data_IF_312115608418
#
_entry.id   IF_312115608418
#
_cell.length_a   1.000
_cell.length_b   1.000
_cell.length_c   1.000
_cell.angle_alpha   90.00
_cell.angle_beta   90.00
_cell.angle_gamma   90.00
#
_symmetry.space_group_name_H-M   'P 1'
#
loop_
_entity.id
_entity.type
_entity.pdbx_description
1 polymer ?
#
# COMPACT_ATOMS: atom_id res chain seq x y z
N UNK A 1 21.32 45.05 22.66
CA UNK A 1 22.16 43.28 22.54
C UNK A 1 20.74 42.90 21.88
N UNK A 2 20.95 42.47 20.63
CA UNK A 2 20.12 41.68 19.82
C UNK A 2 20.43 40.21 19.78
N UNK A 3 19.88 39.15 19.89
CA UNK A 3 19.86 37.81 19.17
C UNK A 3 19.05 38.03 17.96
N UNK A 4 19.03 36.60 17.15
CA UNK A 4 18.82 37.38 15.65
C UNK A 4 17.93 37.01 14.91
N UNK A 5 17.59 36.92 13.61
CA UNK A 5 16.94 36.70 12.70
C UNK A 5 16.85 35.61 11.49
N UNK A 6 16.06 35.03 10.97
CA UNK A 6 16.25 33.76 9.86
C UNK A 6 15.83 32.42 10.18
N UNK A 7 15.48 31.64 9.56
CA UNK A 7 14.38 31.58 8.45
C UNK A 7 13.38 30.61 8.53
N UNK A 8 12.86 30.87 7.22
CA UNK A 8 11.38 29.87 7.19
C UNK A 8 11.29 28.70 6.44
N UNK A 9 10.70 27.96 7.08
CA UNK A 9 9.81 26.64 6.27
C UNK A 9 8.37 26.05 6.79
N UNK A 10 7.85 25.92 6.09
CA UNK A 10 6.31 25.12 6.04
C UNK A 10 6.13 24.28 7.85
N UNK A 11 5.19 23.85 7.98
CA UNK A 11 4.03 24.26 7.21
C UNK A 11 2.91 23.01 7.86
N UNK A 12 2.36 23.00 8.97
CA UNK A 12 1.74 22.08 9.82
C UNK A 12 0.39 21.22 9.71
N UNK A 13 0.02 20.17 10.07
CA UNK A 13 -1.17 19.78 10.61
C UNK A 13 -1.47 19.31 12.10
N UNK A 14 -1.79 19.82 12.96
CA UNK A 14 -2.35 19.08 14.07
C UNK A 14 -3.65 18.65 14.17
N UNK A 15 -4.05 17.52 14.35
CA UNK A 15 -5.39 17.23 14.41
C UNK A 15 -5.58 16.81 15.79
N UNK A 16 -6.29 17.73 17.31
CA UNK A 16 -6.68 17.22 18.09
C UNK A 16 -7.97 17.33 18.29
N UNK A 17 -9.66 16.67 18.47
CA UNK A 17 -10.51 17.06 18.24
C UNK A 17 -11.38 16.85 19.73
N UNK A 18 -11.78 18.24 20.39
CA UNK A 18 -12.48 17.74 21.51
C UNK A 18 -13.80 18.12 21.21
N UNK A 19 -14.67 17.92 22.07
CA UNK A 19 -16.48 17.40 21.78
C UNK A 19 -17.24 18.28 22.52
N UNK A 20 -18.19 18.79 21.81
CA UNK A 20 -19.21 19.42 22.66
C UNK A 20 -20.72 19.57 21.21
N UNK A 21 -21.91 19.59 22.27
CA UNK A 21 -23.22 18.67 21.21
C UNK A 21 -24.00 19.61 21.30
N UNK A 22 -25.02 19.47 20.10
CA UNK A 22 -26.34 20.14 20.58
C UNK A 22 -27.38 19.18 19.16
N UNK A 23 -28.61 19.08 19.31
CA UNK A 23 -29.86 18.59 19.31
C UNK A 23 -30.94 19.31 19.39
N UNK A 24 -31.91 19.02 18.62
CA UNK A 24 -32.53 17.90 18.11
C UNK A 24 -34.09 18.32 17.23
N UNK A 25 -34.61 17.33 16.63
CA UNK A 25 -35.79 16.81 16.23
C UNK A 25 -36.57 17.52 14.71
N UNK A 26 -36.37 16.15 13.73
CA UNK A 26 -38.39 15.74 13.41
C UNK A 26 -38.10 14.80 12.94
N UNK A 27 -39.16 14.34 12.54
CA UNK A 27 -39.47 13.06 11.33
C UNK A 27 -41.26 13.06 10.76
N UNK A 28 -42.24 11.90 10.10
CA UNK A 28 -41.42 10.46 9.59
C UNK A 28 -42.04 10.65 8.08
N UNK A 29 -42.32 9.81 7.32
CA UNK A 29 -42.42 7.92 7.10
C UNK A 29 -42.25 7.35 6.40
N UNK A 30 -42.71 6.49 5.58
CA UNK A 30 -42.25 5.38 4.74
C UNK A 30 -43.84 5.23 4.03
N UNK A 31 -43.98 4.23 2.63
CA UNK A 31 -43.68 2.84 2.87
C UNK A 31 -43.55 1.81 1.68
N UNK A 32 -42.55 1.11 1.95
CA UNK A 32 -42.40 -0.62 1.13
C UNK A 32 -43.05 -1.09 -0.28
N UNK A 33 -42.18 -1.54 -0.83
CA UNK A 33 -42.14 -3.15 -1.71
C UNK A 33 -41.29 -3.32 -1.41
N UNK A 34 -41.01 -4.92 -1.70
CA UNK A 34 -39.67 -6.27 -2.12
C UNK A 34 -39.63 -6.77 -3.54
N UNK A 35 -38.40 -6.75 -3.94
CA UNK A 35 -38.13 -8.02 -4.15
C UNK A 35 -36.70 -8.40 -4.13
N UNK A 36 -36.07 -9.44 -3.91
CA UNK A 36 -34.70 -10.04 -3.82
C UNK A 36 -34.65 -10.83 -5.43
N UNK A 37 -33.24 -10.58 -6.01
CA UNK A 37 -32.86 -11.25 -6.88
C UNK A 37 -30.92 -11.75 -6.40
N UNK A 38 -30.48 -12.80 -5.88
CA UNK A 38 -29.11 -12.68 -5.65
C UNK A 38 -28.41 -12.92 -7.04
N UNK A 39 -27.79 -12.04 -7.26
CA UNK A 39 -26.59 -12.34 -8.15
C UNK A 39 -25.25 -12.40 -7.34
N UNK A 40 -24.82 -13.92 -7.57
CA UNK A 40 -23.17 -13.51 -7.13
C UNK A 40 -22.37 -12.92 -8.42
N UNK A 41 -21.28 -12.09 -7.72
CA UNK A 41 -20.05 -11.60 -8.90
C UNK A 41 -18.80 -11.90 -7.83
N UNK A 42 -17.85 -12.21 -8.81
CA UNK A 42 -16.73 -12.56 -8.57
C UNK A 42 -15.37 -11.32 -8.75
N UNK A 43 -15.40 -10.51 -8.00
CA UNK A 43 -14.69 -9.17 -7.92
C UNK A 43 -13.33 -9.97 -6.76
N UNK A 44 -12.53 -10.18 -8.45
CA UNK A 44 -10.65 -10.40 -8.14
C UNK A 44 -10.04 -9.44 -7.13
N UNK A 45 -9.53 -9.47 -5.96
CA UNK A 45 -9.07 -8.79 -5.38
C UNK A 45 -7.21 -8.34 -5.70
N UNK A 46 -7.29 -8.10 -6.86
CA UNK A 46 -5.83 -7.48 -7.93
C UNK A 46 -5.46 -5.54 -6.76
N UNK A 47 -5.02 -6.14 -5.96
CA UNK A 47 -3.93 -5.29 -5.71
C UNK A 47 -2.64 -5.54 -5.03
N UNK A 48 -1.83 -6.08 -6.10
CA UNK A 48 -0.21 -5.89 -5.72
C UNK A 48 0.04 -6.50 -7.40
N UNK A 49 -0.64 -5.53 -8.29
CA UNK A 49 -0.39 -5.94 -9.85
C UNK A 49 0.00 -3.97 -10.31
N UNK A 50 1.03 -3.71 -10.96
CA UNK A 50 1.38 -2.03 -10.78
C UNK A 50 0.80 -1.05 -11.67
N UNK A 51 0.25 0.00 -11.28
CA UNK A 51 -0.56 1.25 -12.29
C UNK A 51 0.42 2.44 -12.15
N UNK A 52 1.69 2.53 -12.68
CA UNK A 52 2.11 3.65 -13.02
C UNK A 52 2.00 3.89 -14.28
N UNK A 53 1.66 5.26 -14.25
CA UNK A 53 0.75 5.72 -15.99
C UNK A 53 2.34 5.56 -17.09
N UNK A 54 2.18 5.05 -17.74
CA UNK A 54 3.20 5.06 -18.80
C UNK A 54 2.73 6.62 -19.95
N UNK A 55 4.13 7.40 -20.20
CA UNK A 55 3.42 8.43 -20.74
C UNK A 55 3.79 8.44 -22.45
N UNK A 56 2.95 8.96 -23.26
CA UNK A 56 2.97 8.50 -24.95
C UNK A 56 4.66 9.04 -25.47
N UNK A 57 4.80 8.16 -25.83
CA UNK A 57 6.24 8.58 -26.84
C UNK A 57 6.27 8.73 -28.28
N UNK A 58 6.35 9.95 -29.01
CA UNK A 58 5.88 10.19 -30.64
C UNK A 58 6.48 9.13 -31.63
N UNK A 59 5.50 8.11 -32.40
CA UNK A 59 6.07 7.26 -33.22
C UNK A 59 6.68 8.21 -34.72
N UNK A 60 8.26 7.96 -34.46
CA UNK A 60 8.35 8.21 -36.10
C UNK A 60 8.94 7.00 -36.83
N UNK A 61 8.20 7.31 -38.19
CA UNK A 61 8.87 5.88 -39.21
C UNK A 61 9.35 6.92 -40.23
N UNK A 62 10.64 6.56 -40.65
CA UNK A 62 11.43 6.91 -41.92
C UNK A 62 12.31 5.73 -42.47
N UNK A 63 12.37 5.41 -43.50
CA UNK A 63 12.62 3.92 -44.48
C UNK A 63 13.83 4.07 -44.92
N UNK A 64 14.21 2.72 -45.38
CA UNK A 64 15.27 2.12 -45.38
C UNK A 64 15.68 2.32 -47.23
N UNK A 65 17.02 2.80 -47.14
CA UNK A 65 17.46 2.01 -48.54
C UNK A 65 19.10 2.22 -48.54
N UNK A 66 19.81 0.91 -49.02
CA UNK A 66 21.01 1.08 -48.84
C UNK A 66 21.99 1.03 -49.55
N UNK A 67 23.51 1.21 -49.27
CA UNK A 67 24.22 0.67 -50.55
C UNK A 67 26.14 0.34 -49.87
N UNK A 68 26.61 -0.26 -50.33
CA UNK A 68 27.89 -0.51 -49.41
C UNK A 68 29.37 -0.03 -50.30
N UNK A 69 30.44 -0.35 -49.36
CA UNK A 69 31.84 -0.53 -49.59
C UNK A 69 32.52 -0.86 -48.52
N UNK A 70 33.20 -1.87 -47.96
CA UNK A 70 34.89 -1.92 -47.68
C UNK A 70 35.30 -0.94 -46.31
N UNK A 71 35.46 -2.00 -46.05
CA UNK A 71 36.95 -1.86 -44.66
C UNK A 71 37.53 -0.19 -43.48
N UNK A 72 36.85 -0.63 -42.63
CA UNK A 72 38.15 -0.60 -41.81
C UNK A 72 37.62 -1.37 -40.38
N UNK A 73 38.34 -2.78 -39.81
CA UNK A 73 38.36 -3.07 -38.75
C UNK A 73 38.70 -2.47 -36.66
N UNK A 74 37.92 -1.51 -36.79
CA UNK A 74 37.66 -1.09 -35.52
C UNK A 74 37.65 -1.50 -34.25
N UNK A 75 38.37 -1.83 -33.50
CA UNK A 75 38.31 -3.35 -32.71
C UNK A 75 37.84 -3.19 -31.33
N UNK A 76 36.08 -2.96 -31.61
CA UNK A 76 35.51 -2.34 -30.35
C UNK A 76 35.70 -3.73 -29.32
N UNK A 77 36.43 -3.54 -28.13
CA UNK A 77 36.77 -4.93 -27.22
C UNK A 77 35.51 -4.57 -26.57
N UNK A 78 34.38 -5.41 -26.98
CA UNK A 78 33.21 -5.60 -26.39
C UNK A 78 33.97 -7.23 -25.04
N UNK A 79 33.79 -6.63 -24.30
CA UNK A 79 34.67 -7.71 -23.48
C UNK A 79 33.69 -8.76 -22.99
N UNK A 80 33.73 -10.03 -23.77
CA UNK A 80 32.62 -11.02 -23.46
C UNK A 80 32.66 -11.63 -22.22
N UNK A 81 32.02 -10.92 -20.83
CA UNK A 81 32.00 -11.50 -19.82
C UNK A 81 31.73 -13.21 -20.19
N UNK A 82 32.33 -13.68 -19.45
CA UNK A 82 32.68 -15.24 -19.71
C UNK A 82 31.13 -15.71 -19.09
N UNK A 83 30.63 -17.02 -19.29
CA UNK A 83 29.42 -17.68 -19.10
C UNK A 83 29.65 -18.24 -17.75
N UNK A 84 30.88 -18.41 -16.86
CA UNK A 84 30.97 -18.80 -15.40
C UNK A 84 31.02 -17.29 -14.46
N UNK A 85 31.48 -16.25 -15.42
CA UNK A 85 31.24 -14.90 -14.20
C UNK A 85 30.11 -14.81 -14.07
N UNK A 86 29.10 -14.82 -14.99
CA UNK A 86 27.78 -14.43 -14.37
C UNK A 86 27.32 -14.46 -13.18
N UNK A 87 26.23 -13.68 -12.48
CA UNK A 87 25.59 -13.80 -11.10
C UNK A 87 24.03 -13.93 -12.06
N UNK A 88 23.67 -14.73 -11.14
CA UNK A 88 21.90 -14.97 -11.30
C UNK A 88 21.36 -14.36 -10.25
N UNK A 89 19.98 -14.12 -10.23
CA UNK A 89 18.77 -13.59 -9.19
C UNK A 89 19.34 -15.11 -8.06
N UNK A 90 19.47 -16.31 -8.17
CA UNK A 90 19.62 -17.37 -7.31
C UNK A 90 20.76 -17.62 -6.78
N UNK A 91 22.03 -16.46 -6.98
CA UNK A 91 23.20 -16.65 -6.19
C UNK A 91 22.99 -15.41 -5.71
N UNK A 92 22.42 -14.31 -6.28
CA UNK A 92 22.28 -13.23 -5.19
C UNK A 92 21.39 -13.80 -3.33
N UNK A 93 20.05 -14.78 -3.71
CA UNK A 93 19.32 -14.89 -3.00
C UNK A 93 19.96 -16.26 -2.24
N UNK A 94 20.95 -16.77 -2.27
CA UNK A 94 22.03 -17.76 -2.04
C UNK A 94 23.02 -17.07 -1.49
N UNK A 95 23.80 -16.43 -1.91
CA UNK A 95 24.89 -17.09 -1.73
C UNK A 95 25.73 -15.76 -0.72
N UNK A 96 26.92 -15.65 0.20
CA UNK A 96 27.41 -14.98 1.23
C UNK A 96 27.10 -13.20 0.78
N UNK A 97 26.53 -12.46 1.40
CA UNK A 97 26.64 -11.04 0.83
C UNK A 97 28.31 -10.38 0.29
N UNK A 98 29.18 -10.53 1.25
CA UNK A 98 30.64 -10.46 0.35
C UNK A 98 30.78 -11.05 -1.02
N UNK A 99 30.81 -12.17 -1.46
CA UNK A 99 31.07 -13.64 -2.79
C UNK A 99 30.08 -12.15 -3.63
N UNK A 100 28.99 -11.96 -3.56
CA UNK A 100 28.25 -11.38 -4.74
C UNK A 100 28.83 -10.07 -4.99
N UNK A 101 28.61 -9.40 -3.28
CA UNK A 101 29.73 -7.94 -3.48
C UNK A 101 30.47 -7.82 -4.48
N UNK A 102 31.61 -8.62 -4.13
CA UNK A 102 32.97 -8.73 -4.47
C UNK A 102 32.45 -8.74 -6.13
N UNK A 103 31.73 -10.14 -6.37
CA UNK A 103 31.32 -10.36 -8.22
C UNK A 103 31.08 -9.28 -8.81
N UNK A 104 29.58 -8.55 -8.30
CA UNK A 104 29.68 -7.21 -8.89
C UNK A 104 30.28 -5.81 -9.22
N UNK A 105 31.77 -6.13 -8.42
CA UNK A 105 32.31 -4.66 -8.61
C UNK A 105 33.00 -5.03 -9.95
N UNK A 106 32.99 -6.14 -10.53
CA UNK A 106 33.79 -6.04 -11.50
C UNK A 106 32.87 -6.75 -13.08
N UNK A 107 31.85 -5.92 -12.53
CA UNK A 107 30.73 -6.24 -13.81
C UNK A 107 30.59 -4.68 -14.46
N UNK A 108 30.08 -5.07 -15.60
CA UNK A 108 29.14 -3.18 -16.53
C UNK A 108 28.19 -3.32 -15.37
N UNK A 109 27.76 -2.09 -15.70
CA UNK A 109 26.34 -1.41 -15.13
C UNK A 109 25.13 -1.92 -16.03
N UNK A 110 25.49 -2.10 -17.02
CA UNK A 110 24.57 -2.92 -17.94
C UNK A 110 24.16 -3.91 -17.43
N UNK A 111 24.68 -4.90 -17.34
CA UNK A 111 24.35 -6.10 -16.53
C UNK A 111 23.82 -6.14 -15.63
N UNK A 112 24.07 -5.50 -14.71
CA UNK A 112 23.42 -5.10 -13.33
C UNK A 112 22.12 -4.71 -13.52
N UNK A 113 21.56 -3.85 -14.29
CA UNK A 113 20.17 -3.44 -14.80
C UNK A 113 19.91 -4.64 -15.51
N UNK A 114 20.57 -5.11 -16.46
CA UNK A 114 19.51 -6.19 -16.91
C UNK A 114 18.96 -7.45 -15.89
N UNK A 115 19.91 -7.36 -14.96
CA UNK A 115 19.42 -7.82 -13.67
C UNK A 115 18.44 -7.99 -12.64
N UNK A 116 18.03 -6.47 -12.70
CA UNK A 116 16.55 -6.28 -12.18
C UNK A 116 15.79 -6.62 -12.73
N UNK A 117 15.59 -6.79 -13.77
CA UNK A 117 14.30 -6.76 -15.05
C UNK A 117 14.17 -8.76 -14.90
N UNK A 118 15.33 -9.81 -15.00
CA UNK A 118 14.45 -10.93 -14.81
C UNK A 118 14.00 -11.51 -13.71
N UNK A 119 13.43 -10.45 -12.50
CA UNK A 119 13.13 -11.02 -11.47
C UNK A 119 11.41 -11.65 -11.40
N UNK A 120 10.78 -11.37 -12.40
CA UNK A 120 9.26 -11.98 -12.81
C UNK A 120 9.08 -13.14 -12.98
N UNK A 121 9.32 -14.38 -13.06
CA UNK A 121 9.10 -16.06 -13.07
C UNK A 121 9.73 -16.57 -11.79
N UNK A 122 11.09 -16.47 -11.65
CA UNK A 122 11.19 -16.84 -10.26
C UNK A 122 10.94 -16.37 -8.54
N UNK A 123 9.92 -15.11 -8.48
CA UNK A 123 10.05 -14.19 -7.19
C UNK A 123 9.94 -15.19 -6.14
N UNK A 124 9.14 -15.79 -6.14
CA UNK A 124 8.28 -16.73 -5.14
C UNK A 124 8.95 -17.48 -4.66
N UNK A 125 10.19 -18.38 -5.35
CA UNK A 125 11.17 -19.09 -5.25
C UNK A 125 12.14 -18.58 -4.26
N UNK A 126 12.29 -17.17 -4.95
CA UNK A 126 14.42 -16.55 -4.50
C UNK A 126 13.50 -15.58 -3.30
N UNK A 127 12.02 -14.93 -2.62
CA UNK A 127 11.49 -14.96 -1.79
C UNK A 127 11.55 -15.95 -0.41
N UNK A 128 11.61 -16.90 -0.88
CA UNK A 128 12.28 -18.21 0.34
C UNK A 128 13.26 -18.48 0.59
N UNK A 129 13.97 -18.21 -0.48
CA UNK A 129 15.48 -18.59 -0.50
C UNK A 129 16.43 -17.13 0.43
N UNK A 130 16.12 -16.09 0.28
CA UNK A 130 15.99 -14.28 1.17
C UNK A 130 15.57 -14.84 2.44
N UNK A 131 14.58 -15.18 2.70
CA UNK A 131 13.92 -15.40 4.19
C UNK A 131 14.16 -16.54 4.78
N UNK A 132 15.02 -17.38 4.33
CA UNK A 132 15.66 -18.36 5.18
C UNK A 132 16.98 -18.48 5.92
N UNK A 133 17.85 -17.14 5.04
CA UNK A 133 18.73 -16.85 5.53
C UNK A 133 19.31 -16.12 7.13
N UNK A 134 19.62 -16.87 8.12
CA UNK A 134 19.90 -16.25 8.87
C UNK A 134 21.40 -15.12 8.78
N UNK A 135 21.99 -14.86 8.05
CA UNK A 135 23.59 -13.92 8.02
C UNK A 135 22.97 -12.50 7.24
N UNK A 136 21.60 -12.63 6.78
CA UNK A 136 21.50 -11.50 6.14
C UNK A 136 21.10 -10.59 7.55
N UNK A 137 21.34 -9.60 7.71
CA UNK A 137 21.47 -8.27 8.81
C UNK A 137 21.84 -7.36 8.65
N UNK A 138 21.20 -5.90 9.27
CA UNK A 138 21.90 -5.05 9.08
C UNK A 138 23.84 -4.89 9.25
N UNK A 139 24.15 -5.34 10.02
CA UNK A 139 25.65 -5.54 9.86
C UNK A 139 26.24 -6.18 8.40
N UNK A 140 25.69 -7.02 8.23
CA UNK A 140 26.69 -8.13 6.75
C UNK A 140 25.82 -7.18 5.54
N UNK A 141 24.15 -6.55 5.47
CA UNK A 141 23.94 -6.24 4.32
C UNK A 141 24.27 -3.96 4.01
N UNK A 142 25.31 -3.91 4.76
CA UNK A 142 26.16 -2.54 5.15
C UNK A 142 27.14 -2.71 3.61
N UNK A 143 28.13 -4.11 3.59
CA UNK A 143 28.74 -4.71 2.87
C UNK A 143 27.81 -4.97 1.67
N UNK A 144 26.87 -4.89 1.27
CA UNK A 144 26.20 -5.51 -0.11
C UNK A 144 26.54 -4.69 -1.24
N UNK A 145 26.63 -4.58 -2.39
CA UNK A 145 26.37 -3.76 -3.60
C UNK A 145 25.29 -3.42 -3.69
N UNK A 146 24.84 -2.03 -3.98
CA UNK A 146 24.33 -1.19 -4.17
C UNK A 146 22.94 -1.89 -4.92
N UNK A 147 23.39 -2.64 -5.90
CA UNK A 147 22.37 -3.24 -7.08
C UNK A 147 21.54 -4.57 -5.99
N UNK A 148 22.59 -5.42 -5.49
CA UNK A 148 22.44 -6.54 -4.31
C UNK A 148 21.54 -5.79 -3.66
N UNK A 149 21.23 -5.14 -2.93
CA UNK A 149 20.25 -4.62 -2.00
C UNK A 149 19.48 -4.45 -2.44
N UNK A 150 19.34 -3.65 -3.69
CA UNK A 150 17.72 -3.49 -3.92
C UNK A 150 17.17 -4.79 -4.31
N UNK A 151 17.78 -5.71 -4.91
CA UNK A 151 17.13 -7.00 -5.49
C UNK A 151 16.91 -7.83 -4.33
N UNK A 152 17.75 -7.52 -2.77
CA UNK A 152 17.58 -8.00 -1.73
C UNK A 152 16.29 -7.54 -1.18
N UNK A 153 16.05 -6.68 -1.51
CA UNK A 153 14.87 -5.60 -0.66
C UNK A 153 13.31 -6.18 -1.22
N UNK A 154 13.80 -5.91 -2.82
CA UNK A 154 12.86 -6.19 -3.53
C UNK A 154 11.86 -7.54 -3.25
N UNK A 155 12.91 -8.46 -2.94
CA UNK A 155 12.65 -9.78 -3.17
C UNK A 155 12.01 -10.24 -1.47
N UNK A 156 12.59 -9.61 -0.39
CA UNK A 156 12.29 -9.44 0.41
C UNK A 156 10.94 -9.29 0.97
N UNK A 157 10.85 -7.81 0.60
CA UNK A 157 9.59 -7.44 0.30
C UNK A 157 8.36 -7.27 -0.01
N UNK A 158 8.67 -8.34 -1.09
CA UNK A 158 7.53 -8.62 -2.34
C UNK A 158 7.08 -7.25 -3.10
N UNK A 159 8.06 -6.71 -3.44
CA UNK A 159 7.48 -5.03 -4.17
C UNK A 159 9.07 -5.08 -5.19
N UNK A 160 8.60 -5.29 -6.60
CA UNK A 160 9.52 -5.05 -8.14
C UNK A 160 10.10 -3.56 -8.04
N UNK A 161 8.55 -2.48 -7.21
CA UNK A 161 9.53 -1.00 -7.53
C UNK A 161 10.86 -0.74 -6.76
N UNK A 162 10.94 -0.98 -5.97
CA UNK A 162 12.44 -0.80 -5.67
C UNK A 162 13.63 -0.94 -6.11
N UNK A 163 13.39 -1.54 -7.68
CA UNK A 163 14.23 -1.39 -9.09
C UNK A 163 14.15 -0.30 -9.69
N UNK A 164 12.85 0.14 -9.57
CA UNK A 164 12.72 1.20 -10.44
C UNK A 164 13.66 2.55 -10.64
N UNK A 165 14.15 3.04 -11.47
CA UNK A 165 15.38 4.18 -11.49
C UNK A 165 14.67 5.20 -10.92
N UNK A 166 13.50 5.74 -10.58
CA UNK A 166 13.21 7.04 -9.91
C UNK A 166 13.45 6.67 -8.23
N UNK A 167 13.02 5.74 -8.06
CA UNK A 167 12.87 5.23 -6.37
C UNK A 167 14.68 5.44 -5.65
N UNK A 168 14.95 6.80 -5.77
CA UNK A 168 16.65 7.19 -4.84
C UNK A 168 16.35 6.87 -3.30
N UNK A 169 16.29 5.66 -3.17
CA UNK A 169 16.42 5.34 -1.67
C UNK A 169 18.16 5.15 -0.92
N UNK A 170 17.85 5.64 0.13
CA UNK A 170 19.51 5.52 0.66
C UNK A 170 19.38 4.41 1.07
N UNK A 171 21.38 3.36 1.06
CA UNK A 171 21.77 2.18 1.73
C UNK A 171 20.55 2.08 2.95
N UNK A 172 21.15 2.87 3.75
CA UNK A 172 20.63 2.78 5.30
C UNK A 172 18.64 2.52 5.14
N UNK A 173 18.26 3.01 4.65
CA UNK A 173 16.84 3.16 4.56
C UNK A 173 16.29 1.99 4.13
N UNK A 174 17.44 1.38 2.99
CA UNK A 174 16.94 0.08 2.47
C UNK A 174 17.39 -0.94 3.22
N UNK A 175 18.40 -1.21 3.82
CA UNK A 175 18.85 -1.83 5.21
C UNK A 175 17.86 -1.71 6.39
N UNK A 176 17.22 -1.09 6.36
CA UNK A 176 15.95 -0.72 7.29
C UNK A 176 14.43 -1.34 6.53
N UNK A 177 14.55 -1.09 5.48
CA UNK A 177 13.28 -1.60 4.83
C UNK A 177 13.56 -3.30 5.15
N UNK A 178 14.36 -3.87 4.70
CA UNK A 178 15.27 -4.95 4.91
C UNK A 178 14.74 -5.65 6.17
N UNK A 179 15.40 -5.19 7.20
CA UNK A 179 15.09 -5.42 8.48
C UNK A 179 14.20 -4.91 9.74
N UNK A 180 13.08 -5.01 8.67
CA UNK A 180 11.55 -4.57 8.90
C UNK A 180 12.01 -3.90 10.41
N UNK A 181 12.42 -2.31 9.79
CA UNK A 181 12.36 -1.06 10.67
C UNK A 181 12.24 0.60 10.51
N UNK A 182 12.05 0.31 8.71
CA UNK A 182 11.33 1.28 8.23
C UNK A 182 10.14 0.89 7.58
N UNK A 183 8.87 1.23 7.06
CA UNK A 183 8.11 1.21 6.53
C UNK A 183 8.30 0.70 4.41
N UNK A 184 7.79 -0.17 4.27
CA UNK A 184 8.22 -1.03 2.60
C UNK A 184 7.53 0.04 2.25
N UNK A 185 6.35 1.04 2.52
CA UNK A 185 5.62 2.20 1.49
C UNK A 185 7.17 2.92 1.07
N UNK A 186 7.16 3.24 0.13
CA UNK A 186 7.84 4.32 -0.73
C UNK A 186 7.55 5.73 0.08
N UNK A 187 6.31 6.17 -0.23
CA UNK A 187 5.54 7.09 0.02
C UNK A 187 5.69 7.20 1.46
N UNK A 188 5.24 6.39 2.36
CA UNK A 188 5.24 6.60 4.06
C UNK A 188 6.92 6.62 4.55
N UNK A 189 7.73 5.68 4.77
CA UNK A 189 8.84 5.77 4.94
C UNK A 189 9.30 5.84 6.17
N UNK A 190 8.07 5.54 7.38
CA UNK A 190 7.99 6.15 9.14
C UNK A 190 8.98 4.70 9.10
N UNK A 191 10.04 4.85 10.41
CA UNK A 191 10.31 3.95 11.54
C UNK A 191 9.19 2.95 12.00
N UNK A 192 9.42 1.85 12.51
CA UNK A 192 8.66 1.12 12.87
C UNK A 192 8.82 0.26 14.30
N UNK A 193 8.15 0.47 15.09
CA UNK A 193 6.86 0.91 15.19
C UNK A 193 6.47 2.44 14.72
N UNK A 194 5.68 3.02 14.45
CA UNK A 194 4.91 4.23 13.44
C UNK A 194 4.42 5.00 15.20
N UNK A 195 5.00 6.22 15.35
CA UNK A 195 4.40 6.92 16.27
C UNK A 195 4.74 6.21 17.35
N UNK A 196 5.91 5.48 17.91
CA UNK A 196 6.26 4.85 18.71
C UNK A 196 5.67 3.87 19.47
N UNK A 197 4.08 3.29 18.52
CA UNK A 197 3.39 2.40 18.97
C UNK A 197 3.64 1.46 19.60
N UNK A 198 3.21 0.98 21.20
CA UNK A 198 3.69 -0.10 21.56
C UNK A 198 2.86 -1.59 22.09
N UNK A 199 1.41 -1.33 20.95
CA UNK A 199 0.77 -2.36 20.84
C UNK A 199 1.23 -3.58 20.21
N UNK A 200 0.62 -4.93 21.03
CA UNK A 200 0.78 -6.06 20.05
C UNK A 200 0.66 -6.21 18.86
N UNK A 201 0.13 -5.67 18.21
CA UNK A 201 0.17 -5.86 16.64
C UNK A 201 1.56 -5.35 16.06
N UNK A 202 1.36 -3.78 16.63
CA UNK A 202 2.86 -3.11 16.06
C UNK A 202 4.12 -4.30 16.23
N UNK A 203 4.31 -4.54 17.98
CA UNK A 203 5.50 -4.87 17.95
C UNK A 203 5.62 -6.43 17.57
N UNK A 204 4.16 -7.27 17.28
CA UNK A 204 4.74 -8.67 17.07
C UNK A 204 4.33 -8.87 15.45
N UNK A 205 4.24 -7.48 14.33
CA UNK A 205 4.34 -8.67 13.17
C UNK A 205 5.01 -7.42 12.22
N UNK A 206 6.47 -8.26 12.19
CA UNK A 206 7.62 -7.38 11.92
C UNK A 206 7.66 -7.24 10.28
N UNK A 207 7.36 -5.63 10.10
CA UNK A 207 7.41 -4.49 8.53
C UNK A 207 6.01 -4.29 8.30
N UNK A 208 4.88 -4.23 9.84
CA UNK A 208 3.94 -3.19 9.52
C UNK A 208 3.74 -2.34 9.73
N UNK A 209 3.21 -1.55 9.82
CA UNK A 209 3.15 -0.22 9.88
C UNK A 209 1.26 0.12 9.67
N UNK A 210 1.23 0.52 11.22
CA UNK A 210 -0.03 1.01 11.94
C UNK A 210 -0.70 2.28 10.89
N UNK A 211 0.18 3.39 10.05
CA UNK A 211 -0.84 4.52 9.32
C UNK A 211 -0.56 4.39 8.19
N UNK A 212 -0.47 2.79 7.81
CA UNK A 212 -0.59 3.12 5.91
C UNK A 212 -1.07 1.68 5.56
N UNK A 213 -0.61 0.47 6.05
CA UNK A 213 -1.31 -0.98 6.22
C UNK A 213 -2.58 -1.49 6.84
N UNK A 214 -3.52 -2.27 6.41
CA UNK A 214 -4.30 -3.14 6.57
C UNK A 214 -4.00 -3.99 7.96
N UNK A 215 -4.33 -4.41 9.04
CA UNK A 215 -4.23 -5.13 9.92
C UNK A 215 -4.25 -5.89 9.61
N UNK A 216 -5.04 -6.70 8.81
CA UNK A 216 -6.10 -8.32 8.67
C UNK A 216 -4.38 -8.56 7.48
N UNK A 217 -4.35 -8.24 6.57
CA UNK A 217 -3.74 -8.50 5.10
C UNK A 217 -2.02 -7.53 4.87
N UNK A 218 -1.79 -7.13 6.10
CA UNK A 218 -0.49 -6.42 6.31
C UNK A 218 -0.12 -5.40 4.42
N UNK A 219 -0.79 -5.36 3.78
CA UNK A 219 -0.40 -4.92 2.60
C UNK A 219 -1.25 -2.96 2.65
N UNK A 220 -0.75 -2.42 1.75
CA UNK A 220 -0.95 -1.09 1.55
C UNK A 220 -1.64 -0.54 0.20
N UNK A 221 -2.59 -0.03 -0.21
CA UNK A 221 -2.33 0.79 -1.45
C UNK A 221 -1.80 1.92 -1.21
N UNK A 222 -2.46 2.89 -2.49
CA UNK A 222 -2.34 4.47 -2.69
C UNK A 222 -3.65 4.55 -2.67
N UNK A 223 -4.67 4.78 -2.09
CA UNK A 223 -5.93 5.06 -2.23
C UNK A 223 -6.51 5.49 -0.89
N UNK A 224 -6.11 7.11 -0.75
CA UNK A 224 -6.58 8.46 0.52
C UNK A 224 -8.30 9.17 0.32
N UNK A 225 -8.42 9.41 1.54
CA UNK A 225 -9.48 10.13 1.44
C UNK A 225 -10.94 9.40 0.63
N UNK A 226 -11.03 8.04 1.50
CA UNK A 226 -12.09 6.83 0.81
C UNK A 226 -12.79 6.27 1.97
N UNK A 227 -13.78 5.62 1.73
CA UNK A 227 -14.47 4.47 2.43
C UNK A 227 -13.79 3.21 2.17
N UNK A 228 -12.81 3.21 0.83
CA UNK A 228 -12.29 1.64 1.14
C UNK A 228 -11.27 1.41 2.35
N UNK A 229 -10.99 2.52 3.29
CA UNK A 229 -10.36 2.35 4.23
C UNK A 229 -11.32 2.48 5.71
N UNK A 230 -11.35 1.67 7.17
CA UNK A 230 -11.86 1.83 8.06
C UNK A 230 -10.54 2.22 8.67
N UNK A 231 -11.10 3.07 9.93
CA UNK A 231 -10.46 3.74 10.93
C UNK A 231 -10.75 3.14 12.07
N UNK A 232 -10.09 2.71 12.83
CA UNK A 232 -10.46 2.67 14.36
C UNK A 232 -10.31 3.88 14.85
N UNK A 233 -11.64 4.54 15.60
CA UNK A 233 -11.59 5.59 16.56
C UNK A 233 -10.72 5.52 17.70
N UNK A 234 -10.42 4.43 18.56
CA UNK A 234 -9.76 4.13 20.02
C UNK A 234 -8.31 4.08 19.69
N UNK A 235 -8.09 3.34 18.67
CA UNK A 235 -6.28 2.84 18.29
C UNK A 235 -5.90 3.48 16.96
N UNK A 236 -6.68 4.34 16.19
CA UNK A 236 -6.01 4.36 14.98
C UNK A 236 -5.30 3.60 13.86
N UNK A 237 -5.37 2.21 14.08
CA UNK A 237 -5.12 1.56 13.31
C UNK A 237 -6.55 1.35 11.67
N UNK A 238 -5.77 0.90 10.78
CA UNK A 238 -6.47 1.00 9.64
C UNK A 238 -6.65 -0.56 9.36
N UNK A 239 -8.15 -0.63 8.35
CA UNK A 239 -8.32 -1.84 7.76
C UNK A 239 -8.77 -1.44 6.67
N UNK A 240 -8.62 -2.25 5.60
CA UNK A 240 -9.24 -2.35 4.32
C UNK A 240 -10.77 -2.84 4.77
N UNK A 241 -12.09 -2.19 3.57
CA UNK A 241 -13.06 -2.79 4.04
C UNK A 241 -13.38 -4.09 3.15
N UNK A 242 -13.01 -4.19 2.52
CA UNK A 242 -12.61 -6.05 1.77
C UNK A 242 -12.72 -6.88 3.20
N UNK A 243 -11.16 -6.54 3.61
CA UNK A 243 -10.68 -7.28 4.53
C UNK A 243 -11.98 -7.49 5.95
N UNK A 244 -12.50 -6.52 6.22
CA UNK A 244 -13.14 -6.46 7.22
C UNK A 244 -14.50 -6.57 7.31
N UNK A 245 -15.23 -6.60 5.98
CA UNK A 245 -16.51 -7.33 5.22
C UNK A 245 -15.58 -9.18 5.76
N UNK A 246 -14.63 -9.44 4.53
CA UNK A 246 -14.35 -11.12 4.43
C UNK A 246 -14.14 -11.56 6.23
N UNK A 247 -13.12 -11.10 7.00
CA UNK A 247 -13.55 -11.79 8.32
C UNK A 247 -14.27 -11.39 9.08
N UNK A 248 -15.52 -10.18 8.85
CA UNK A 248 -17.09 -10.38 9.49
C UNK A 248 -17.03 -9.61 10.49
N UNK A 249 -15.98 -8.89 10.27
CA UNK A 249 -15.86 -7.52 11.66
C UNK A 249 -16.92 -6.42 11.24
N UNK A 250 -17.35 -6.37 10.40
CA UNK A 250 -18.60 -5.42 10.12
C UNK A 250 -19.92 -6.03 10.92
N UNK A 251 -20.84 -5.74 11.57
CA UNK A 251 -22.11 -6.35 12.06
C UNK A 251 -22.82 -5.23 12.47
N UNK A 252 -23.92 -5.65 12.78
CA UNK A 252 -24.89 -4.43 13.46
C UNK A 252 -24.72 -4.88 15.10
N UNK A 253 -24.39 -3.79 16.12
CA UNK A 253 -24.23 -3.97 17.62
C UNK A 253 -24.89 -3.08 18.17
N UNK A 254 -24.92 -2.79 19.26
CA UNK A 254 -25.66 -2.17 20.35
C UNK A 254 -24.77 -0.90 20.21
N UNK A 255 -25.39 0.30 20.36
CA UNK A 255 -24.94 1.48 20.02
C UNK A 255 -23.91 1.83 21.29
N UNK A 256 -22.54 1.99 20.95
CA UNK A 256 -21.82 2.71 22.33
C UNK A 256 -22.37 4.02 23.00
N UNK A 257 -23.21 4.58 22.47
CA UNK A 257 -23.95 6.01 22.96
C UNK A 257 -25.10 5.30 24.11
N UNK A 258 -25.86 4.23 23.54
CA UNK A 258 -26.56 3.95 24.83
C UNK A 258 -26.64 2.25 25.04
N UNK A 259 -26.16 1.86 25.81
CA UNK A 259 -26.78 0.22 25.83
C UNK A 259 -28.03 -0.36 26.06
N UNK A 260 -29.18 0.89 25.94
CA UNK A 260 -30.64 0.43 25.60
C UNK A 260 -31.11 1.54 24.21
N UNK A 261 -29.55 1.87 23.22
CA UNK A 261 -30.55 2.11 21.90
C UNK A 261 -30.64 1.44 21.36
N UNK A 262 -31.16 2.04 20.12
CA UNK A 262 -31.22 0.97 18.98
C UNK A 262 -29.64 0.48 18.16
N UNK A 263 -29.68 -0.73 17.86
CA UNK A 263 -28.80 -1.12 17.14
C UNK A 263 -27.80 -0.52 16.31
N UNK A 264 -26.35 -0.44 15.69
CA UNK A 264 -25.79 0.53 14.88
C UNK A 264 -25.02 -0.27 14.39
N UNK A 265 -24.35 -0.03 12.78
CA UNK A 265 -23.78 -0.77 12.21
C UNK A 265 -22.45 -0.16 13.03
N UNK A 266 -21.43 -1.41 12.99
CA UNK A 266 -20.26 -0.93 13.74
C UNK A 266 -19.03 -2.12 13.22
N UNK A 267 -18.00 -1.68 13.42
CA UNK A 267 -16.72 -2.04 12.85
C UNK A 267 -15.82 -2.50 14.38
N UNK A 268 -15.61 -3.80 14.52
CA UNK A 268 -15.00 -4.14 15.31
C UNK A 268 -13.26 -4.36 14.76
N UNK A 269 -12.39 -3.70 15.61
CA UNK A 269 -10.66 -3.41 15.07
C UNK A 269 -10.44 -4.77 15.73
N UNK A 270 -9.66 -5.29 14.53
CA UNK A 270 -8.83 -6.57 14.91
C UNK A 270 -7.84 -6.64 16.17
N UNK A 271 -7.00 -5.09 15.71
CA UNK A 271 -5.69 -5.23 16.78
C UNK A 271 -6.10 -4.81 18.48
N UNK A 272 -7.39 -3.95 18.68
CA UNK A 272 -8.08 -3.69 20.23
C UNK A 272 -9.66 -4.38 20.52
N UNK A 273 -9.98 -4.71 19.62
CA UNK A 273 -11.32 -5.92 19.71
C UNK A 273 -12.43 -4.63 20.17
N UNK A 274 -12.54 -3.33 20.49
CA UNK A 274 -13.02 -2.66 20.37
C UNK A 274 -14.07 -2.19 19.26
N UNK A 275 -15.03 -1.43 19.24
CA UNK A 275 -16.20 -1.63 18.14
C UNK A 275 -16.05 0.00 17.63
N UNK A 276 -15.98 0.39 16.63
CA UNK A 276 -16.19 1.66 15.94
C UNK A 276 -17.48 1.76 15.24
N UNK A 277 -18.15 2.97 15.30
CA UNK A 277 -19.35 3.33 14.58
C UNK A 277 -19.09 3.96 12.87
N UNK A 278 -19.64 2.96 11.78
CA UNK A 278 -20.03 2.81 11.06
C UNK A 278 -20.73 4.59 10.28
N UNK A 279 -21.93 4.44 10.42
CA UNK A 279 -22.36 6.05 9.89
C UNK A 279 -21.50 6.95 10.42
N UNK A 280 -21.44 7.16 11.24
CA UNK A 280 -20.55 8.45 11.88
C UNK A 280 -19.33 8.78 11.08
N UNK A 281 -18.85 7.85 10.69
CA UNK A 281 -17.48 7.23 9.84
C UNK A 281 -17.47 7.40 9.01
N UNK A 282 -18.53 7.07 8.08
CA UNK A 282 -18.51 7.55 6.47
C UNK A 282 -19.29 8.78 6.65
N UNK A 283 -20.19 8.84 7.39
CA UNK A 283 -20.33 10.29 7.27
C UNK A 283 -19.06 11.45 7.25
N UNK A 284 -18.47 10.92 8.12
CA UNK A 284 -17.32 12.41 7.98
C UNK A 284 -15.88 12.03 7.41
N UNK A 285 -16.17 11.09 6.64
CA UNK A 285 -14.88 10.56 5.37
C UNK A 285 -15.64 11.96 4.16
N UNK A 286 -17.63 11.72 3.70
CA UNK A 286 -18.13 11.80 2.95
C UNK A 286 -18.06 14.01 3.03
N UNK A 287 -18.00 14.21 4.08
CA UNK A 287 -17.94 15.67 4.95
C UNK A 287 -16.53 16.26 4.30
N UNK A 288 -15.27 15.44 4.61
CA UNK A 288 -13.98 16.36 4.51
C UNK A 288 -13.68 15.52 2.54
N UNK A 289 -14.12 14.48 2.14
CA UNK A 289 -13.43 14.07 0.80
C UNK A 289 -14.47 14.19 -0.31
N UNK A 290 -15.53 13.76 -0.14
CA UNK A 290 -16.15 14.23 -1.33
C UNK A 290 -16.28 15.82 -1.98
N UNK A 291 -16.13 16.44 -1.70
CA UNK A 291 -15.54 17.96 -2.24
C UNK A 291 -14.48 17.87 -3.28
N UNK A 292 -13.28 17.18 -3.22
CA UNK A 292 -12.18 16.40 -4.00
C UNK A 292 -12.62 14.74 -5.32
N UNK A 293 -13.87 14.54 -4.87
CA UNK A 293 -13.90 13.39 -5.79
C UNK A 293 -14.82 13.65 -6.94
N UNK A 294 -14.17 12.79 -8.02
CA UNK A 294 -14.99 13.00 -9.50
C UNK A 294 -16.29 12.52 -9.20
N UNK A 295 -16.82 11.69 -10.63
CA UNK A 295 -18.10 10.85 -10.78
C UNK A 295 -17.96 10.00 -10.40
N UNK A 296 -16.29 9.13 -10.96
CA UNK A 296 -15.79 7.93 -11.02
C UNK A 296 -15.41 7.35 -9.56
N UNK A 297 -14.67 8.62 -9.16
CA UNK A 297 -14.59 8.17 -7.30
C UNK A 297 -15.40 8.21 -6.82
N UNK A 298 -16.48 9.26 -6.73
CA UNK A 298 -17.67 9.11 -6.13
C UNK A 298 -18.84 7.77 -6.20
N UNK A 299 -18.88 7.01 -7.09
CA UNK A 299 -19.52 5.59 -7.67
C UNK A 299 -18.98 4.89 -7.15
N UNK A 300 -17.20 4.98 -6.74
CA UNK A 300 -16.73 3.61 -6.22
C UNK A 300 -17.03 3.78 -4.90
N UNK A 301 -16.63 4.62 -3.76
CA UNK A 301 -17.12 5.53 -2.82
C UNK A 301 -18.45 4.67 -2.36
N UNK A 302 -19.90 5.09 -3.34
CA UNK A 302 -20.70 5.11 -3.09
C UNK A 302 -21.13 2.97 -2.86
N UNK A 303 -20.11 2.55 -3.76
CA UNK A 303 -20.03 1.21 -3.61
C UNK A 303 -19.72 0.61 -2.58
N UNK A 304 -18.22 0.87 -1.76
CA UNK A 304 -18.01 0.65 -0.39
C UNK A 304 -19.09 1.17 0.55
N UNK A 305 -19.87 1.88 0.52
CA UNK A 305 -21.04 2.22 1.71
C UNK A 305 -22.06 1.50 1.27
N UNK A 306 -22.70 0.94 0.36
CA UNK A 306 -23.42 0.22 -0.14
C UNK A 306 -23.53 -1.23 0.50
N UNK A 307 -21.50 -1.93 0.40
CA UNK A 307 -21.36 -3.00 0.85
C UNK A 307 -21.24 -2.73 2.01
N UNK A 308 -20.77 -2.07 3.02
CA UNK A 308 -20.64 -1.80 4.39
C UNK A 308 -22.20 -1.42 5.24
N UNK A 309 -23.05 -1.31 4.53
CA UNK A 309 -24.08 -1.25 5.00
C UNK A 309 -25.36 -1.85 4.56
N UNK A 310 -25.34 -3.08 3.21
CA UNK A 310 -26.23 -4.12 2.99
C UNK A 310 -27.03 -4.93 3.28
N UNK A 311 -26.01 -5.64 4.90
CA UNK A 311 -26.59 -6.46 6.14
C UNK A 311 -27.37 -5.75 7.50
N UNK A 312 -27.57 -3.98 6.84
CA UNK A 312 -27.77 -3.16 8.07
C UNK A 312 -29.50 -3.76 8.76
N UNK A 313 -29.46 -3.80 10.25
CA UNK A 313 -30.73 -3.80 10.42
C UNK A 313 -31.46 -2.89 10.70
N UNK A 314 -30.50 -1.24 11.16
CA UNK A 314 -30.50 -0.66 11.67
C UNK A 314 -31.65 0.39 10.40
N UNK A 315 -32.57 1.67 10.59
CA UNK A 315 -33.36 2.60 9.86
C UNK A 315 -32.00 3.65 9.20
N UNK A 316 -31.19 3.59 9.78
CA UNK A 316 -30.12 4.99 9.35
C UNK A 316 -29.53 4.50 8.26
N UNK A 317 -28.88 2.78 8.21
CA UNK A 317 -28.07 2.61 7.31
C UNK A 317 -29.21 1.50 6.05
N UNK A 318 -29.89 1.55 6.56
CA UNK A 318 -30.92 0.92 5.58
C UNK A 318 -30.89 1.92 4.30
N UNK A 319 -31.16 3.38 5.21
CA UNK A 319 -31.54 4.15 4.38
C UNK A 319 -30.29 4.70 3.63
N UNK A 320 -29.42 4.73 4.14
CA UNK A 320 -28.04 5.40 3.27
C UNK A 320 -27.81 3.99 2.14
N UNK A 321 -28.10 2.66 2.55
CA UNK A 321 -27.85 1.87 1.50
C UNK A 321 -28.42 1.63 0.31
N UNK A 322 -29.60 2.20 0.61
CA UNK A 322 -31.26 2.52 -0.74
C UNK A 322 -30.54 3.49 -1.56
N UNK A 323 -30.05 4.96 -0.27
CA UNK A 323 -29.85 6.04 -1.32
C UNK A 323 -28.44 5.64 -2.02
N UNK A 324 -27.09 4.94 -1.87
CA UNK A 324 -26.06 4.62 -2.56
C UNK A 324 -26.64 4.07 -3.82
N UNK A 325 -27.54 3.30 -3.72
CA UNK A 325 -27.93 2.69 -5.13
C UNK A 325 -28.94 3.09 -6.04
N UNK A 326 -29.68 4.35 -5.79
CA UNK A 326 -30.15 5.74 -6.21
C UNK A 326 -29.39 6.42 -6.36
N UNK A 327 -27.91 6.84 -5.97
CA UNK A 327 -27.15 7.58 -6.40
C UNK A 327 -26.43 7.07 -7.85
N UNK A 328 -26.11 5.68 -7.89
CA UNK A 328 -25.26 4.83 -8.70
C UNK A 328 -26.44 4.91 -10.18
N UNK A 329 -27.57 4.93 -10.26
CA UNK A 329 -28.30 4.91 -11.26
C UNK A 329 -28.52 6.40 -12.05
N UNK A 330 -27.85 7.13 -11.63
CA UNK A 330 -28.50 8.50 -12.69
C UNK A 330 -26.78 9.14 -13.15
#
# INVERSE_FOLDING_TARGET
MLPPRQQSRVGGLQTSLSLVSSDPRLSPEEPRSNSDNLHESPTESASSRETWPTGDAIAVKKMENGKAEIDIPEQSVIRRVSSADKISLQDIAREKVDIICEKMHHLPEEFLEELKMDLEEEFFILQKLVQSRSDLTAKTLIRAHRVQLEILVAINTGIQGFLHPSISLSQTSLIEIFVYKRCRNIACQNQLPADDCTCETCTNNNGFCNLCMCVICSKFDFEVNTCRWIGCDLCSHWTHTDCAIREQLICTGPSVKSGVGPSEMVFRCQACSRTSELLGWVKDVFQHCAPSWDGEALVRELDFVSRIFHGSKDTRGRKLFWKCDDLKGN
#
